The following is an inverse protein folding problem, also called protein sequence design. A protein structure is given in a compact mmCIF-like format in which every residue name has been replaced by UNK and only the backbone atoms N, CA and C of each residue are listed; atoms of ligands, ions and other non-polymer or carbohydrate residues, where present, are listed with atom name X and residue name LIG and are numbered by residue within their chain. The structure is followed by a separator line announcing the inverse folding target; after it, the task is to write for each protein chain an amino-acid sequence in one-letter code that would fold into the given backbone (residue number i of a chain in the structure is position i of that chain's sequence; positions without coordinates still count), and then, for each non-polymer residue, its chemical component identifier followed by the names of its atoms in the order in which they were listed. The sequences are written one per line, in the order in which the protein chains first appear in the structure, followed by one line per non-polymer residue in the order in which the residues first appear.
data_IF_212041703956
#
_entry.id   IF_212041703956
#
_cell.length_a   1.000
_cell.length_b   1.000
_cell.length_c   1.000
_cell.angle_alpha   90.00
_cell.angle_beta   90.00
_cell.angle_gamma   90.00
#
_symmetry.space_group_name_H-M   'P 1'
#
loop_
_entity.id
_entity.type
_entity.pdbx_description
1 polymer ?
#
# COMPACT_ATOMS: atom_id res chain seq x y z
N UNK A 1 0.66 -54.33 8.14
CA UNK A 1 -0.21 -53.04 7.92
C UNK A 1 -0.75 -52.27 9.05
N UNK A 2 -0.87 -52.69 9.80
CA UNK A 2 -1.26 -51.76 11.37
C UNK A 2 -0.51 -50.84 11.76
N UNK A 3 1.05 -50.83 11.47
CA UNK A 3 2.20 -50.11 12.03
C UNK A 3 1.76 -49.00 11.21
N UNK A 4 1.65 -49.65 9.69
CA UNK A 4 1.87 -48.43 8.61
C UNK A 4 1.25 -47.69 8.90
N UNK A 5 -0.39 -47.98 8.60
CA UNK A 5 -1.75 -46.96 8.99
C UNK A 5 -1.27 -45.99 10.52
N UNK A 6 -0.77 -46.58 11.27
CA UNK A 6 -0.56 -45.76 12.38
C UNK A 6 0.22 -44.63 12.34
N UNK A 7 1.61 -44.82 11.93
CA UNK A 7 2.99 -44.05 11.23
C UNK A 7 1.77 -43.14 9.92
N UNK A 8 0.82 -43.59 9.24
CA UNK A 8 0.20 -42.39 8.12
C UNK A 8 -0.29 -40.96 9.24
N UNK A 9 -1.32 -42.28 9.94
CA UNK A 9 -2.08 -40.89 11.15
C UNK A 9 -1.56 -40.07 11.75
N UNK A 10 -0.16 -40.86 12.70
CA UNK A 10 0.14 -39.85 13.26
C UNK A 10 0.95 -38.83 12.81
N UNK A 11 1.88 -39.09 11.57
CA UNK A 11 2.30 -38.07 10.69
C UNK A 11 1.12 -37.09 10.34
N UNK A 12 -0.07 -37.46 10.01
CA UNK A 12 -1.11 -36.53 8.95
C UNK A 12 -1.26 -35.90 10.61
N UNK A 13 -1.88 -35.78 11.05
CA UNK A 13 -2.07 -35.51 12.72
C UNK A 13 -1.30 -34.59 13.03
N UNK A 14 0.10 -34.70 13.16
CA UNK A 14 1.17 -33.71 13.12
C UNK A 14 0.99 -32.66 12.42
N UNK A 15 1.00 -32.89 11.32
CA UNK A 15 0.76 -31.76 10.55
C UNK A 15 -0.30 -31.14 10.33
N UNK A 16 -1.54 -31.40 10.44
CA UNK A 16 -2.66 -30.89 10.53
C UNK A 16 -2.88 -30.02 11.78
N UNK A 17 -1.92 -30.67 12.91
CA UNK A 17 -2.14 -29.93 14.63
C UNK A 17 -1.60 -28.36 14.01
N UNK A 18 -0.45 -28.88 13.60
CA UNK A 18 0.24 -27.48 13.32
C UNK A 18 0.41 -26.90 12.39
N UNK A 19 -1.05 -26.79 11.39
CA UNK A 19 -1.28 -26.35 10.84
C UNK A 19 -2.82 -25.61 11.09
N UNK A 20 -3.60 -25.89 12.19
CA UNK A 20 -4.32 -25.31 13.25
C UNK A 20 -3.78 -24.37 14.06
N UNK A 21 -2.57 -24.84 14.88
CA UNK A 21 -2.08 -23.92 15.39
C UNK A 21 -1.96 -22.63 14.64
N UNK A 22 -1.27 -22.50 13.58
CA UNK A 22 -0.75 -21.56 13.25
C UNK A 22 -1.83 -20.88 12.27
N UNK A 23 -2.95 -20.83 11.80
CA UNK A 23 -3.72 -20.50 11.61
C UNK A 23 -4.63 -20.02 12.93
N UNK A 24 -4.71 -20.44 14.06
CA UNK A 24 -5.44 -19.89 15.16
C UNK A 24 -4.31 -18.62 15.60
N UNK A 25 -3.23 -19.10 15.62
CA UNK A 25 -2.41 -17.73 15.75
C UNK A 25 -2.06 -16.48 14.78
N UNK A 26 -2.26 -16.94 13.41
CA UNK A 26 -2.32 -16.02 12.57
C UNK A 26 -3.77 -15.04 13.31
N UNK A 27 -4.70 -15.78 13.30
CA UNK A 27 -6.05 -15.08 13.32
C UNK A 27 -5.92 -14.35 14.75
N UNK A 28 -5.25 -14.73 15.74
CA UNK A 28 -5.09 -13.81 16.62
C UNK A 28 -3.89 -13.05 17.31
N UNK A 29 -2.76 -13.02 16.14
CA UNK A 29 -2.22 -12.41 16.61
C UNK A 29 -1.91 -11.11 15.72
N UNK A 30 -2.64 -11.16 13.97
CA UNK A 30 -2.92 -10.50 13.02
C UNK A 30 -3.90 -9.46 13.08
N UNK A 31 -5.01 -9.70 14.13
CA UNK A 31 -5.92 -8.78 14.35
C UNK A 31 -5.59 -7.16 14.98
N UNK A 32 -5.49 -6.58 13.86
CA UNK A 32 -5.30 -5.21 14.09
C UNK A 32 -6.42 -4.43 14.63
N UNK A 33 -7.84 -4.84 14.00
CA UNK A 33 -9.25 -4.15 14.52
C UNK A 33 -9.14 -2.95 13.39
N UNK A 34 -10.42 -2.60 13.16
CA UNK A 34 -11.29 -1.70 12.84
C UNK A 34 -9.62 -0.17 12.45
N UNK A 35 -8.92 -0.18 11.38
CA UNK A 35 -8.79 1.14 11.10
C UNK A 35 -9.36 1.80 10.07
N UNK A 36 -9.39 3.34 10.13
CA UNK A 36 -9.87 4.52 9.52
C UNK A 36 -8.78 5.04 8.66
N UNK A 37 -9.57 5.18 7.12
CA UNK A 37 -8.99 5.40 6.04
C UNK A 37 -9.15 6.62 5.77
N UNK A 38 -8.79 7.92 5.85
CA UNK A 38 -9.07 9.23 5.84
C UNK A 38 -8.17 9.89 3.89
N UNK A 39 -9.31 9.85 2.92
CA UNK A 39 -8.50 10.01 1.76
C UNK A 39 -8.68 11.52 1.09
N UNK A 40 -7.61 12.71 0.85
CA UNK A 40 -7.77 13.97 0.55
C UNK A 40 -8.29 14.59 0.88
N UNK A 41 -7.80 14.33 2.77
CA UNK A 41 -8.11 15.71 3.39
C UNK A 41 -9.59 15.08 3.78
N UNK A 42 -10.66 14.20 3.80
CA UNK A 42 -12.10 13.87 4.26
C UNK A 42 -12.54 14.08 3.40
N UNK A 43 -12.51 14.02 1.73
CA UNK A 43 -13.81 13.85 0.69
C UNK A 43 -14.41 12.79 0.57
N UNK A 44 -13.67 11.68 1.25
CA UNK A 44 -13.95 10.10 1.15
C UNK A 44 -13.48 9.59 2.53
N UNK A 45 -14.19 8.79 3.17
CA UNK A 45 -13.45 7.95 4.58
C UNK A 45 -14.33 6.68 4.79
N UNK A 46 -13.63 5.78 4.80
CA UNK A 46 -13.90 4.64 5.31
C UNK A 46 -13.52 3.40 6.38
N UNK A 47 -13.79 2.57 6.75
CA UNK A 47 -13.05 1.57 8.03
C UNK A 47 -13.22 0.35 7.05
N UNK A 48 -11.52 -0.02 7.08
CA UNK A 48 -11.49 -1.35 6.81
C UNK A 48 -10.61 -2.29 8.23
N UNK A 49 -10.54 -3.39 7.75
CA UNK A 49 -9.98 -4.58 8.85
C UNK A 49 -7.90 -4.05 8.72
N UNK A 50 -7.92 -3.74 9.87
CA UNK A 50 -6.25 -3.43 10.03
C UNK A 50 -5.54 -5.27 9.16
N UNK A 51 -4.13 -5.08 8.93
CA UNK A 51 -3.53 -6.48 8.04
C UNK A 51 -3.29 -6.41 7.32
N UNK A 52 -3.94 -5.09 6.07
CA UNK A 52 -3.97 -5.24 4.49
C UNK A 52 -3.17 -4.39 3.77
N UNK A 53 -2.78 -4.61 2.64
CA UNK A 53 -2.45 -3.40 2.27
C UNK A 53 -3.22 -1.97 1.96
N UNK A 54 -2.45 -0.81 1.69
CA UNK A 54 -3.13 0.51 1.57
C UNK A 54 -3.58 0.70 0.19
N UNK A 55 -2.77 -0.73 -1.24
CA UNK A 55 -3.46 -0.59 -2.39
C UNK A 55 -4.99 -1.21 -2.25
N UNK A 56 -5.09 -1.97 -1.52
CA UNK A 56 -5.81 -3.01 -1.95
C UNK A 56 -7.25 -2.25 -1.27
N UNK A 57 -6.83 -1.87 -0.27
CA UNK A 57 -8.38 -1.07 0.16
C UNK A 57 -8.75 0.26 0.04
N UNK A 58 -7.56 0.89 -1.11
CA UNK A 58 -8.23 1.69 -2.11
C UNK A 58 -8.94 1.41 -2.76
N UNK A 59 -8.22 0.14 -3.88
CA UNK A 59 -9.03 -0.35 -5.06
C UNK A 59 -10.57 -1.07 -4.47
N UNK A 60 -10.77 -1.58 -3.41
CA UNK A 60 -11.87 -2.10 -2.89
C UNK A 60 -12.76 -1.52 -2.26
N UNK A 61 -12.39 0.63 -2.23
CA UNK A 61 -13.30 1.51 -1.83
C UNK A 61 -13.54 2.50 -3.15
N UNK A 62 -13.31 1.64 -4.38
CA UNK A 62 -13.25 2.37 -5.84
C UNK A 62 -12.44 3.97 -6.42
N UNK A 63 -11.52 3.41 -5.69
CA UNK A 63 -10.48 4.60 -5.93
C UNK A 63 -9.64 3.83 -6.44
N UNK A 64 -9.25 4.20 -8.10
CA UNK A 64 -8.23 3.61 -8.90
C UNK A 64 -7.08 4.28 -8.78
N UNK A 65 -5.92 3.23 -8.63
CA UNK A 65 -4.85 3.94 -8.57
C UNK A 65 -4.22 2.70 -9.41
N UNK A 66 -3.50 3.40 -10.58
CA UNK A 66 -2.29 2.35 -11.41
C UNK A 66 -1.34 1.53 -10.91
N UNK A 67 -1.58 0.14 -11.35
CA UNK A 67 -0.88 -0.62 -10.26
C UNK A 67 -0.73 -1.90 -11.29
N UNK A 68 0.22 -1.91 -12.61
CA UNK A 68 0.56 -2.69 -13.22
C UNK A 68 1.31 -4.39 -12.74
N UNK A 69 1.99 -3.99 -11.29
CA UNK A 69 3.14 -5.03 -10.54
C UNK A 69 1.55 -5.55 -10.18
N UNK A 70 0.58 -5.82 -9.43
CA UNK A 70 -0.66 -6.22 -8.86
C UNK A 70 -0.11 -6.02 -7.15
N UNK A 71 0.60 -5.28 -7.24
CA UNK A 71 1.38 -4.70 -5.57
C UNK A 71 2.20 -5.24 -4.86
N UNK A 72 3.16 -6.03 -5.85
CA UNK A 72 4.39 -6.29 -5.83
C UNK A 72 5.80 -5.39 -5.31
N UNK A 73 5.26 -4.06 -5.50
CA UNK A 73 6.27 -3.13 -5.47
C UNK A 73 7.27 -3.14 -6.43
N UNK A 74 7.33 -3.51 -7.46
CA UNK A 74 7.64 -3.59 -8.38
C UNK A 74 7.88 -2.44 -9.83
N UNK A 75 6.86 -2.00 -9.88
CA UNK A 75 6.66 -0.85 -10.68
C UNK A 75 6.48 0.08 -10.65
N UNK A 76 6.77 0.80 -9.35
CA UNK A 76 6.35 2.14 -8.87
C UNK A 76 5.58 3.19 -9.06
N UNK A 77 4.24 2.43 -9.88
CA UNK A 77 2.79 3.48 -10.11
C UNK A 77 2.39 3.87 -8.94
N UNK A 78 2.40 2.69 -7.91
CA UNK A 78 1.30 2.53 -6.83
C UNK A 78 1.37 4.24 -5.51
N UNK A 79 1.62 5.36 -6.36
CA UNK A 79 2.59 6.45 -5.61
C UNK A 79 1.47 7.26 -5.19
N UNK A 80 1.30 7.06 -3.82
CA UNK A 80 0.36 8.02 -2.87
C UNK A 80 1.15 8.89 -1.72
N UNK A 81 1.05 9.93 -1.41
CA UNK A 81 1.07 10.89 -0.36
C UNK A 81 0.77 10.53 0.99
N UNK A 82 1.45 9.81 1.84
CA UNK A 82 0.97 10.04 3.18
C UNK A 82 1.22 10.89 4.46
N UNK A 83 -0.10 11.72 4.56
CA UNK A 83 0.05 12.86 5.66
C UNK A 83 0.04 12.34 6.72
N UNK A 84 -0.66 11.34 7.42
CA UNK A 84 -0.36 10.60 8.87
C UNK A 84 -0.77 9.00 8.50
N UNK A 85 0.40 8.43 9.99
CA UNK A 85 -0.05 7.17 9.67
C UNK A 85 1.07 6.32 8.41
N UNK A 86 0.73 5.12 8.68
CA UNK A 86 1.21 4.06 7.05
C UNK A 86 2.83 3.58 8.06
N UNK A 87 3.42 3.93 8.61
CA UNK A 87 4.25 4.10 9.83
C UNK A 87 5.40 4.35 8.89
N UNK A 88 6.50 3.09 9.12
CA UNK A 88 8.21 3.68 8.77
C UNK A 88 8.50 3.13 7.19
N UNK A 89 9.46 4.47 6.82
CA UNK A 89 9.78 4.14 5.04
C UNK A 89 10.38 2.42 4.76
N UNK A 90 9.74 1.98 3.93
CA UNK A 90 10.54 0.31 3.70
C UNK A 90 11.79 0.36 2.59
N UNK A 91 12.57 -0.52 2.52
CA UNK A 91 13.89 -0.21 1.68
C UNK A 91 13.32 -0.48 0.30
N UNK A 92 12.04 -1.41 0.10
CA UNK A 92 12.19 -1.94 -1.21
C UNK A 92 10.90 -0.13 -1.97
N UNK A 93 10.40 0.45 -1.22
CA UNK A 93 10.15 1.97 -1.47
C UNK A 93 11.20 2.79 -2.31
N UNK A 94 12.58 2.97 -1.50
CA UNK A 94 13.57 3.81 -1.64
C UNK A 94 13.70 3.39 -3.07
N UNK A 95 14.26 2.41 -4.17
CA UNK A 95 14.31 3.38 -5.56
C UNK A 95 13.47 3.92 -6.32
N UNK A 96 12.10 3.78 -5.41
CA UNK A 96 11.08 4.37 -6.87
C UNK A 96 10.70 5.80 -6.48
N UNK A 97 11.80 6.27 -5.33
CA UNK A 97 11.09 7.53 -4.39
C UNK A 97 12.27 8.29 -4.53
N UNK A 98 12.55 9.60 -4.98
CA UNK A 98 13.28 10.92 -4.51
C UNK A 98 13.18 11.39 -3.24
N UNK A 99 14.59 11.57 -3.33
CA UNK A 99 14.37 12.44 -1.56
C UNK A 99 13.44 13.23 -1.72
N UNK A 100 13.35 14.57 -1.95
CA UNK A 100 12.15 15.17 -2.15
C UNK A 100 10.62 14.37 -2.15
N UNK A 101 10.36 13.20 -2.88
CA UNK A 101 9.03 12.51 -2.87
C UNK A 101 9.33 11.57 -1.14
N UNK A 102 10.16 11.43 -0.23
CA UNK A 102 10.64 11.08 0.97
C UNK A 102 10.00 12.19 1.96
N UNK A 103 10.44 13.46 1.31
CA UNK A 103 10.29 14.40 2.27
C UNK A 103 8.87 14.92 1.97
N UNK A 104 8.47 14.67 1.43
CA UNK A 104 6.82 15.13 1.05
C UNK A 104 5.73 13.91 2.13
N UNK A 105 6.65 12.70 2.45
CA UNK A 105 5.64 11.80 2.63
C UNK A 105 4.88 11.03 1.45
N UNK A 106 5.77 10.61 0.15
CA UNK A 106 5.49 10.17 -0.71
C UNK A 106 6.09 8.76 -0.19
N UNK A 107 5.10 7.64 -0.77
CA UNK A 107 5.12 6.53 -0.37
C UNK A 107 4.62 4.97 -1.70
N UNK A 108 5.17 4.16 -1.25
CA UNK A 108 3.62 3.02 -2.52
C UNK A 108 2.75 2.79 -1.77
N UNK A 109 1.42 2.94 -2.18
CA UNK A 109 0.42 2.00 -1.67
C UNK A 109 0.47 0.74 -1.50
N UNK A 110 0.99 -0.04 -2.15
CA UNK A 110 1.27 -1.38 -2.35
C UNK A 110 2.34 -2.25 -1.56
N UNK A 111 2.81 -1.09 -0.52
CA UNK A 111 4.20 -1.14 0.50
C UNK A 111 3.56 -1.24 1.74
N UNK A 112 2.70 0.28 2.33
CA UNK A 112 2.07 0.47 3.33
C UNK A 112 0.96 0.01 3.82
N UNK A 113 1.42 -1.24 4.93
CA UNK A 113 0.47 -1.65 6.00
C UNK A 113 -0.27 -0.74 6.87
N UNK A 114 -1.71 -1.43 6.63
CA UNK A 114 -2.86 -0.44 7.76
C UNK A 114 -2.85 -1.46 8.66
N UNK A 115 -1.96 -0.47 9.40
CA UNK A 115 -2.00 -1.28 11.08
C UNK A 115 -2.40 -0.09 12.37
N UNK A 116 -2.71 0.78 11.60
CA UNK A 116 -3.36 1.95 12.32
C UNK A 116 -4.21 3.05 11.34
N UNK A 117 -4.53 4.56 11.88
CA UNK A 117 -5.74 4.91 11.01
C UNK A 117 -5.17 5.68 10.18
N UNK A 118 -4.91 5.81 8.56
CA UNK A 118 -3.81 6.45 7.84
C UNK A 118 -5.07 7.24 7.29
N UNK A 119 -4.39 8.76 7.18
CA UNK A 119 -4.21 9.79 6.39
C UNK A 119 -3.77 9.78 5.26
N UNK A 120 -4.01 9.15 3.56
CA UNK A 120 -3.52 9.56 2.58
C UNK A 120 -4.27 11.07 1.55
N UNK A 121 -3.30 10.95 0.46
CA UNK A 121 -3.55 11.94 -0.69
C UNK A 121 -3.06 11.22 -1.73
N UNK A 122 -4.29 10.52 -2.50
CA UNK A 122 -4.14 10.49 -4.01
C UNK A 122 -4.36 11.43 -4.83
N UNK A 123 -3.52 11.31 -6.03
CA UNK A 123 -3.83 12.50 -7.37
C UNK A 123 -4.21 12.09 -8.48
N UNK A 124 -5.79 12.54 -8.38
CA UNK A 124 -6.75 12.30 -9.72
C UNK A 124 -5.19 12.28 -10.86
N UNK A 125 -5.68 11.06 -11.37
CA UNK A 125 -4.76 10.98 -12.84
C UNK A 125 -5.17 11.99 -13.74
N UNK A 126 -6.46 12.25 -14.15
CA UNK A 126 -6.89 13.05 -14.82
C UNK A 126 -6.22 14.43 -14.32
N UNK A 127 -6.29 14.93 -13.26
CA UNK A 127 -5.48 16.35 -12.85
C UNK A 127 -4.66 16.46 -13.02
N UNK A 128 -3.48 15.30 -12.80
CA UNK A 128 -1.69 14.89 -13.19
C UNK A 128 -1.87 15.01 -14.63
N UNK A 129 -2.54 14.64 -15.53
CA UNK A 129 -2.34 14.96 -17.16
C UNK A 129 -2.94 16.61 -17.20
N UNK A 130 -3.73 17.00 -16.78
CA UNK A 130 -4.50 18.41 -17.06
C UNK A 130 -3.41 19.12 -16.71
N UNK A 131 -2.95 19.25 -15.66
CA UNK A 131 -1.57 20.06 -14.99
C UNK A 131 -0.62 19.95 -16.10
N UNK A 132 -0.08 18.43 -16.52
CA UNK A 132 0.89 18.84 -18.08
C UNK A 132 0.78 19.56 -19.05
N UNK A 133 -0.85 19.30 -19.49
CA UNK A 133 -1.39 19.46 -20.57
C UNK A 133 -1.08 21.33 -20.51
N UNK A 134 -1.43 21.93 -19.11
CA UNK A 134 -1.62 23.19 -18.75
C UNK A 134 0.24 24.16 -18.40
N UNK A 135 0.67 23.21 -18.53
CA UNK A 135 2.10 23.76 -17.76
C UNK A 135 2.73 23.60 -19.46
N UNK A 136 2.65 23.00 -19.85
CA UNK A 136 3.41 22.66 -21.12
C UNK A 136 4.91 21.50 -21.18
N UNK A 137 5.45 21.38 -20.23
CA UNK A 137 6.26 20.69 -19.29
C UNK A 137 5.74 19.00 -19.59
N UNK A 138 6.30 18.25 -20.36
CA UNK A 138 6.06 16.92 -20.93
C UNK A 138 7.47 16.49 -20.46
N UNK A 139 7.20 16.26 -19.10
CA UNK A 139 8.19 15.47 -18.38
C UNK A 139 8.32 14.04 -18.87
N UNK A 140 8.76 13.27 -19.20
CA UNK A 140 9.02 11.86 -19.35
C UNK A 140 8.91 10.98 -18.44
N UNK A 141 9.66 11.99 -17.08
CA UNK A 141 9.92 11.11 -15.88
C UNK A 141 9.22 11.77 -14.91
N UNK A 142 8.74 12.83 -15.10
CA UNK A 142 7.57 13.49 -13.94
C UNK A 142 6.01 12.98 -13.88
N UNK A 143 6.24 11.49 -13.92
CA UNK A 143 4.93 11.11 -14.47
C UNK A 143 4.43 10.77 -13.14
N UNK A 144 4.78 10.81 -11.91
CA UNK A 144 3.81 11.18 -10.36
C UNK A 144 4.40 11.96 -9.24
N UNK A 145 4.73 13.46 -10.02
CA UNK A 145 5.27 14.10 -9.16
C UNK A 145 4.18 15.03 -8.28
N UNK A 146 3.84 14.86 -7.02
CA UNK A 146 2.92 15.63 -6.53
C UNK A 146 3.21 17.35 -6.82
N UNK A 147 2.73 18.08 -7.38
CA UNK A 147 2.87 19.60 -7.68
C UNK A 147 2.20 20.24 -6.41
N UNK A 148 3.37 20.67 -5.36
CA UNK A 148 2.91 21.29 -3.85
C UNK A 148 2.16 23.25 -5.33
N UNK A 149 1.00 22.80 -4.51
CA UNK A 149 0.67 24.64 -4.91
C UNK A 149 1.90 25.62 -4.25
N UNK A 150 2.90 26.27 -5.09
CA UNK A 150 3.87 27.53 -4.38
C UNK A 150 5.01 26.71 -4.80
N UNK A 151 5.86 25.94 -5.28
CA UNK A 151 7.53 26.15 -5.28
C UNK A 151 7.03 26.09 -7.52
N UNK A 152 7.86 27.21 -7.72
CA UNK A 152 8.08 27.51 -9.34
C UNK A 152 9.59 26.75 -9.62
N UNK A 153 9.21 26.04 -10.53
CA UNK A 153 10.75 25.65 -11.42
C UNK A 153 12.27 26.20 -11.21
N UNK A 154 13.30 25.10 -10.60
CA UNK A 154 14.05 24.98 -11.03
C UNK A 154 15.35 23.84 -11.18
N UNK A 155 15.68 22.98 -12.33
CA UNK A 155 16.91 22.35 -12.17
C UNK A 155 16.47 20.90 -12.56
N UNK A 156 16.87 20.20 -13.48
CA UNK A 156 17.92 20.86 -14.93
C UNK A 156 17.59 19.80 -15.81
#
# INVERSE_FOLDING_TARGET
MTIILLAMAVTTGLFLGMAVILLVAERHLVNYGTCQIIVNGGEQRFSVEGGGNLLAALLENNISIPASCGGKGMCGYCKVRVTAGGGALLPTETPFLSRRDIAIGTRLACQVKIRQDVSVNVPDFLDVISDMVRTGTFDKHAKWRFSIKGEEHEGF
#
